data_IF_308942618465
#
_entry.id   IF_308942618465
#
_cell.length_a   1.000
_cell.length_b   1.000
_cell.length_c   1.000
_cell.angle_alpha   90.00
_cell.angle_beta   90.00
_cell.angle_gamma   90.00
#
_symmetry.space_group_name_H-M   'P 1'
#
loop_
_entity.id
_entity.type
_entity.pdbx_description
1 polymer ?
#
# COMPACT_ATOMS: atom_id res chain seq x y z
N UNK A 1 -18.73 -7.20 11.20
CA UNK A 1 -17.61 -6.37 11.63
C UNK A 1 -17.51 -5.10 10.71
N UNK A 2 -17.75 -3.98 11.32
CA UNK A 2 -17.57 -2.42 10.99
C UNK A 2 -16.86 -1.92 11.39
N UNK A 3 -16.15 -0.70 10.75
CA UNK A 3 -15.44 0.43 10.71
C UNK A 3 -15.82 1.45 10.66
N UNK A 4 -15.87 2.81 11.28
CA UNK A 4 -16.98 3.45 10.64
C UNK A 4 -18.37 3.73 10.03
N UNK A 5 -18.72 2.38 10.38
CA UNK A 5 -19.91 2.04 9.60
C UNK A 5 -20.14 1.24 8.27
N UNK A 6 -18.65 0.90 7.52
CA UNK A 6 -18.06 0.36 6.92
C UNK A 6 -17.71 -1.10 7.18
N UNK A 7 -18.48 -2.14 6.28
CA UNK A 7 -18.47 -3.67 6.33
C UNK A 7 -16.38 -3.78 6.22
N UNK A 8 -16.10 -4.75 7.73
CA UNK A 8 -14.64 -5.15 7.00
C UNK A 8 -14.96 -6.26 5.57
N UNK A 9 -13.71 -6.22 4.85
CA UNK A 9 -13.87 -6.55 3.36
C UNK A 9 -13.36 -7.96 4.11
N UNK A 10 -12.87 -8.76 2.70
CA UNK A 10 -12.55 -10.47 2.87
C UNK A 10 -11.15 -10.32 2.95
N UNK A 11 -10.44 -9.83 3.99
CA UNK A 11 -9.42 -9.94 4.51
C UNK A 11 -9.32 -10.03 6.21
N UNK A 12 -8.35 -10.99 6.37
CA UNK A 12 -8.19 -11.04 8.11
C UNK A 12 -7.23 -10.40 8.52
N UNK A 13 -7.71 -9.00 9.88
CA UNK A 13 -6.50 -8.56 10.31
C UNK A 13 -5.96 -8.96 11.00
N UNK A 14 -5.95 -10.59 11.61
CA UNK A 14 -5.35 -11.11 12.22
C UNK A 14 -4.22 -11.69 11.18
N UNK A 15 -4.09 -12.43 10.25
CA UNK A 15 -3.20 -12.53 8.94
C UNK A 15 -2.11 -11.37 9.05
N UNK A 16 -2.85 -10.24 8.15
CA UNK A 16 -2.29 -8.87 7.57
C UNK A 16 -2.29 -8.27 8.31
N UNK A 17 -1.20 -7.29 9.64
CA UNK A 17 -1.85 -6.84 10.36
C UNK A 17 -1.66 -5.40 10.52
N UNK A 18 -0.96 -4.93 9.38
CA UNK A 18 -1.11 -3.64 8.42
C UNK A 18 -2.74 -3.11 8.19
N UNK A 19 -3.50 -3.83 7.43
CA UNK A 19 -5.01 -3.98 7.38
C UNK A 19 -6.02 -4.02 9.20
N UNK A 20 -5.15 -3.80 10.00
CA UNK A 20 -5.97 -3.95 11.66
C UNK A 20 -5.56 -2.63 11.63
N UNK A 21 -4.17 -1.39 11.01
CA UNK A 21 -4.35 -0.63 11.55
C UNK A 21 -5.38 0.54 10.02
N UNK A 22 -4.97 -0.18 8.94
CA UNK A 22 -5.81 0.64 8.10
C UNK A 22 -7.59 0.67 7.97
N UNK A 23 -7.96 -0.84 8.57
CA UNK A 23 -9.49 -0.79 8.99
C UNK A 23 -9.96 0.57 10.15
N UNK A 24 -8.87 1.02 11.37
CA UNK A 24 -9.36 1.32 12.06
C UNK A 24 -9.06 3.32 11.50
N UNK A 25 -8.31 3.58 10.52
CA UNK A 25 -7.58 4.95 10.55
C UNK A 25 -8.22 5.38 9.20
N UNK A 26 -8.36 4.41 7.76
CA UNK A 26 -8.66 5.14 6.83
C UNK A 26 -10.32 5.66 6.95
N UNK A 27 -10.04 7.09 6.17
CA UNK A 27 -11.19 7.99 6.66
C UNK A 27 -12.74 7.56 6.37
N UNK A 28 -12.83 6.58 5.02
CA UNK A 28 -13.98 6.13 5.02
C UNK A 28 -14.41 4.64 5.47
N UNK A 29 -13.50 4.74 6.41
CA UNK A 29 -13.80 3.06 6.82
C UNK A 29 -12.59 1.59 6.19
N UNK A 30 -13.86 0.64 7.22
CA UNK A 30 -12.95 -0.31 6.14
C UNK A 30 -12.72 -0.40 5.01
N UNK A 31 -11.54 -0.83 5.14
CA UNK A 31 -11.10 -0.69 3.06
C UNK A 31 -10.00 -2.02 2.84
N UNK A 32 -9.59 -2.28 1.83
CA UNK A 32 -8.31 -3.17 1.91
C UNK A 32 -8.06 -2.97 0.44
N UNK A 33 -8.49 -1.94 -0.54
CA UNK A 33 -7.75 -1.53 -1.73
C UNK A 33 -7.48 0.08 -1.08
N UNK A 34 -6.81 0.29 0.19
CA UNK A 34 -6.49 1.68 0.02
C UNK A 34 -4.80 1.70 0.80
N UNK A 35 -4.22 0.42 0.71
CA UNK A 35 -2.84 0.50 0.81
C UNK A 35 -2.24 -1.06 0.14
N UNK A 36 -1.03 -1.10 0.29
CA UNK A 36 -0.66 -2.19 0.27
C UNK A 36 -0.35 -3.44 0.78
N UNK A 37 -0.73 -4.95 0.45
CA UNK A 37 -0.54 -5.52 1.82
C UNK A 37 0.89 -6.03 2.17
N UNK A 38 0.49 -6.51 3.73
CA UNK A 38 1.53 -7.48 4.29
C UNK A 38 2.85 -7.99 3.75
N UNK A 39 2.29 -9.10 2.63
CA UNK A 39 2.97 -9.88 2.02
C UNK A 39 4.24 -9.56 1.04
N UNK A 40 4.02 -8.09 0.42
CA UNK A 40 4.83 -7.29 -0.18
C UNK A 40 5.94 -7.11 0.52
N UNK A 41 5.86 -6.64 1.86
CA UNK A 41 7.10 -6.15 2.57
C UNK A 41 7.40 -7.52 3.24
N UNK A 42 7.07 -8.41 3.28
CA UNK A 42 7.14 -10.00 3.89
C UNK A 42 7.81 -10.99 3.58
N UNK A 43 7.14 -11.82 2.97
CA UNK A 43 7.70 -13.09 2.23
C UNK A 43 7.65 -13.07 0.85
N UNK A 44 7.14 -11.88 0.13
CA UNK A 44 7.49 -11.45 -1.19
C UNK A 44 8.65 -10.07 -1.50
N UNK A 45 8.74 -9.51 -0.04
CA UNK A 45 9.76 -8.35 -0.59
C UNK A 45 11.10 -8.79 -1.76
N UNK A 46 11.23 -9.94 -1.65
CA UNK A 46 12.91 -10.12 -2.97
C UNK A 46 12.12 -9.70 -4.40
N UNK A 47 11.26 -10.14 -4.59
CA UNK A 47 10.06 -9.75 -5.91
C UNK A 47 9.98 -7.89 -6.31
N UNK A 48 10.05 -7.35 -4.64
CA UNK A 48 9.15 -5.95 -5.31
C UNK A 48 10.44 -4.72 -4.46
N UNK A 49 11.68 -5.60 -4.47
CA UNK A 49 13.02 -4.83 -3.69
C UNK A 49 13.15 -3.45 -4.29
N UNK A 50 13.19 -3.58 -5.45
CA UNK A 50 13.70 -2.34 -6.22
C UNK A 50 12.51 -1.31 -6.14
N UNK A 51 11.03 -1.52 -6.30
CA UNK A 51 9.96 -0.65 -6.14
C UNK A 51 9.65 -0.26 -4.49
N UNK A 52 9.91 -1.17 -3.95
CA UNK A 52 9.49 -0.88 -2.53
C UNK A 52 10.86 0.36 -2.08
N UNK A 53 11.87 0.04 -2.58
CA UNK A 53 13.31 1.13 -2.33
C UNK A 53 12.70 3.00 -2.57
N UNK A 54 11.56 2.67 -3.84
CA UNK A 54 11.62 3.75 -4.16
C UNK A 54 10.78 4.79 -3.13
N UNK A 55 9.80 3.70 -2.64
CA UNK A 55 8.90 4.39 -0.94
C UNK A 55 9.87 4.40 0.38
N UNK A 56 11.41 4.12 -0.13
CA UNK A 56 12.35 4.31 0.97
C UNK A 56 12.38 3.00 2.06
N UNK A 57 11.57 1.05 1.49
CA UNK A 57 12.12 0.29 2.07
C UNK A 57 13.18 -0.56 1.47
N UNK A 58 13.87 -1.11 2.36
CA UNK A 58 14.93 -1.76 1.63
C UNK A 58 15.05 -3.24 2.50
N UNK A 59 14.71 -3.26 3.47
CA UNK A 59 14.34 -4.89 4.60
C UNK A 59 13.19 -5.35 4.74
N UNK A 60 13.27 -6.43 4.41
CA UNK A 60 11.72 -7.79 4.59
C UNK A 60 11.85 -7.63 5.65
N UNK A 61 9.76 -7.32 6.45
CA UNK A 61 9.62 -7.96 7.87
C UNK A 61 9.28 -9.05 8.03
N UNK A 62 8.98 -9.27 9.20
CA UNK A 62 8.83 -10.45 9.95
C UNK A 62 7.02 -10.74 9.32
N UNK A 63 6.82 -11.94 9.54
CA UNK A 63 5.69 -12.27 8.97
C UNK A 63 4.86 -12.06 10.15
N UNK A 64 3.50 -11.38 10.21
CA UNK A 64 2.67 -10.62 10.99
C UNK A 64 3.41 -10.17 12.43
N UNK A 65 4.29 -9.22 12.23
CA UNK A 65 4.99 -8.23 12.81
C UNK A 65 3.73 -7.11 12.76
N UNK A 66 4.54 -5.74 13.48
CA UNK A 66 3.81 -5.03 13.57
C UNK A 66 4.83 -3.47 13.78
N UNK A 67 6.05 -4.40 13.54
CA UNK A 67 6.95 -3.09 13.52
C UNK A 67 6.81 -1.74 13.42
N UNK A 68 7.67 -0.33 13.65
CA UNK A 68 7.70 0.65 13.22
C UNK A 68 7.91 1.00 11.54
N UNK A 69 8.94 -0.03 11.65
CA UNK A 69 8.74 -0.16 10.09
C UNK A 69 7.89 -0.34 8.76
N UNK A 70 6.74 -1.52 9.42
CA UNK A 70 5.63 -2.11 9.01
C UNK A 70 4.58 -0.70 9.39
N UNK A 71 4.73 -0.32 10.33
CA UNK A 71 3.75 1.39 10.60
C UNK A 71 3.87 2.10 9.40
N UNK A 72 5.19 2.32 8.84
CA UNK A 72 5.79 3.58 7.82
C UNK A 72 5.17 2.98 6.83
N UNK A 73 5.97 1.24 6.21
CA UNK A 73 5.02 0.78 4.92
C UNK A 73 3.65 1.15 4.79
N UNK A 74 2.87 1.03 5.79
CA UNK A 74 1.21 1.02 5.90
C UNK A 74 0.78 2.39 5.66
N UNK A 75 1.35 3.42 6.04
CA UNK A 75 1.35 5.16 5.63
C UNK A 75 2.03 5.42 4.48
N UNK A 76 3.06 4.61 3.98
CA UNK A 76 3.64 5.59 3.07
C UNK A 76 2.88 4.76 1.46
N UNK A 77 2.82 3.55 1.48
CA UNK A 77 1.58 2.98 0.68
C UNK A 77 -0.01 3.43 0.50
N UNK A 78 -0.49 3.81 1.51
CA UNK A 78 -1.67 4.29 2.02
C UNK A 78 -2.01 5.62 1.13
N UNK A 79 -0.56 6.39 0.75
CA UNK A 79 -0.59 7.28 0.80
C UNK A 79 -0.28 7.85 -0.75
N UNK A 80 0.33 6.73 -1.22
CA UNK A 80 0.53 6.19 -2.91
C UNK A 80 -1.01 6.01 -3.28
N UNK A 81 -1.25 4.89 -2.74
CA UNK A 81 -2.74 4.33 -3.41
C UNK A 81 -3.90 5.64 -2.98
N UNK A 82 -3.73 6.90 -2.24
CA UNK A 82 -4.57 8.02 -2.19
C UNK A 82 -3.96 8.97 -3.24
N UNK A 83 -2.81 9.09 -3.78
CA UNK A 83 -2.24 9.90 -4.97
C UNK A 83 -2.63 9.08 -6.20
N UNK A 84 -2.75 7.86 -6.39
CA UNK A 84 -3.70 6.73 -7.47
C UNK A 84 -5.14 7.40 -7.75
N UNK A 85 -5.71 7.69 -6.55
CA UNK A 85 -7.25 7.94 -6.39
C UNK A 85 -7.12 9.78 -7.12
N UNK A 86 -6.21 10.38 -6.74
CA UNK A 86 -6.64 11.35 -7.42
C UNK A 86 -5.85 12.12 -8.57
N UNK A 87 -5.69 10.77 -9.06
CA UNK A 87 -4.45 10.99 -10.43
C UNK A 87 -5.40 9.71 -11.28
N UNK A 88 -6.19 9.18 -11.00
CA UNK A 88 -7.29 8.79 -11.93
C UNK A 88 -6.65 7.63 -12.41
N UNK A 89 -5.77 6.66 -11.24
CA UNK A 89 -4.97 5.61 -11.95
C UNK A 89 -5.51 4.36 -11.44
N UNK A 90 -5.22 3.36 -11.79
CA UNK A 90 -5.91 1.48 -11.38
C UNK A 90 -5.11 1.22 -10.98
N UNK A 91 -5.25 1.03 -8.96
CA UNK A 91 -4.45 0.08 -8.19
C UNK A 91 -4.11 -1.53 -8.52
N UNK A 92 -4.84 -1.79 -9.98
CA UNK A 92 -4.13 -2.88 -10.43
C UNK A 92 -3.06 -2.98 -11.26
N UNK A 93 -3.02 -1.56 -11.92
CA UNK A 93 -2.03 -1.25 -12.85
C UNK A 93 -0.55 -0.58 -12.50
N UNK A 94 -1.12 0.30 -11.26
CA UNK A 94 -0.18 1.23 -11.14
C UNK A 94 0.22 0.80 -9.59
N UNK A 95 1.30 0.53 -8.42
CA UNK A 95 1.33 0.23 -7.23
C UNK A 95 3.08 -0.02 -7.09
N UNK A 96 3.46 -0.45 -5.64
CA UNK A 96 4.94 -0.53 -4.86
C UNK A 96 5.23 -1.80 -4.99
N UNK A 97 4.49 -2.73 -5.79
CA UNK A 97 4.74 -4.48 -5.69
C UNK A 97 4.43 -5.34 -7.10
N UNK A 98 3.18 -5.86 -7.05
CA UNK A 98 3.13 -6.75 -8.11
C UNK A 98 2.49 -6.19 -9.62
N UNK A 99 2.21 -5.37 -9.24
CA UNK A 99 1.41 -4.46 -10.80
C UNK A 99 1.99 -4.22 -11.89
N UNK A 100 1.71 -3.64 -12.87
CA UNK A 100 2.61 -3.84 -13.71
C UNK A 100 3.54 -2.59 -14.46
N UNK A 101 2.93 -1.59 -13.40
CA UNK A 101 3.83 0.05 -13.48
C UNK A 101 3.76 0.66 -11.86
N UNK A 102 5.04 0.52 -12.10
CA UNK A 102 5.37 1.05 -10.43
C UNK A 102 5.68 2.49 -10.20
N UNK A 103 6.10 3.09 -8.82
CA UNK A 103 6.27 4.55 -8.17
C UNK A 103 6.60 5.37 -8.91
N UNK A 104 7.98 5.25 -9.91
CA UNK A 104 9.26 5.43 -10.93
C UNK A 104 7.99 5.94 -11.79
N UNK A 105 7.29 5.26 -12.47
CA UNK A 105 6.51 5.57 -13.69
C UNK A 105 5.40 6.35 -13.37
N UNK A 106 4.67 5.99 -11.96
CA UNK A 106 3.70 7.01 -11.49
C UNK A 106 4.13 8.66 -11.50
N UNK A 107 5.29 9.06 -11.49
CA UNK A 107 6.26 10.31 -11.44
C UNK A 107 6.63 10.70 -12.80
N UNK A 108 7.05 9.60 -13.53
CA UNK A 108 7.12 9.94 -15.08
C UNK A 108 5.97 10.51 -15.86
N UNK A 109 4.97 9.82 -15.38
CA UNK A 109 3.28 10.23 -16.18
C UNK A 109 2.96 11.45 -15.17
N UNK A 110 3.46 12.18 -14.67
CA UNK A 110 2.84 13.03 -13.94
C UNK A 110 3.92 14.31 -14.21
N UNK A 111 4.67 14.33 -14.30
CA UNK A 111 6.19 14.93 -15.38
C UNK A 111 5.77 15.00 -16.47
N UNK A 112 5.58 14.00 -17.19
CA UNK A 112 5.60 14.36 -18.87
C UNK A 112 3.75 14.75 -19.36
N UNK A 113 2.88 14.53 -18.47
CA UNK A 113 1.75 14.75 -18.70
C UNK A 113 1.05 16.62 -18.36
N UNK A 114 1.43 17.04 -17.15
CA UNK A 114 1.49 18.21 -16.62
C UNK A 114 2.48 19.28 -16.54
N UNK A 115 3.75 18.35 -16.71
CA UNK A 115 4.80 19.70 -16.69
C UNK A 115 5.63 19.64 -15.69
N UNK A 116 5.42 19.48 -14.97
CA UNK A 116 5.76 19.25 -13.08
C UNK A 116 6.94 18.89 -13.51
#
# INVERSE_FOLDING_TARGET
ITFKGQEAPAHMPRVKRSLAIIYATNPFGADHQSHEHDPAIEGDFEFYTDRLAVLGFSEEQEPQSLSDEKIRFTLASQHMYSAMDSLDLCQFVFGPAWQLYGPEDMVELVRTVTGW
#
